data_IF_407267536756
#
_entry.id   IF_407267536756
#
_cell.length_a   1.000
_cell.length_b   1.000
_cell.length_c   1.000
_cell.angle_alpha   90.00
_cell.angle_beta   90.00
_cell.angle_gamma   90.00
#
_symmetry.space_group_name_H-M   'P 1'
#
loop_
_entity.id
_entity.type
_entity.pdbx_description
1 polymer ?
#
# COMPACT_ATOMS: atom_id res chain seq x y z
N UNK A 1 19.50 -32.72 52.50
CA UNK A 1 19.55 -31.22 51.92
C UNK A 1 19.74 -31.03 50.33
N UNK A 2 18.25 -30.97 49.42
CA UNK A 2 18.36 -30.84 48.02
C UNK A 2 18.63 -29.45 47.97
N UNK A 3 20.12 -29.16 47.52
CA UNK A 3 20.39 -27.25 47.31
C UNK A 3 19.22 -27.10 45.46
N UNK A 4 18.26 -26.76 46.02
CA UNK A 4 17.43 -26.35 44.49
C UNK A 4 18.25 -25.12 44.20
N UNK A 5 18.68 -25.44 43.24
CA UNK A 5 19.40 -24.09 42.08
C UNK A 5 18.95 -23.01 41.83
N UNK A 6 17.83 -22.22 41.94
CA UNK A 6 16.70 -21.88 41.80
C UNK A 6 18.07 -20.96 40.38
N UNK A 7 18.08 -21.41 39.53
CA UNK A 7 18.56 -20.50 38.32
C UNK A 7 18.05 -19.45 37.75
N UNK A 8 17.73 -17.98 37.86
CA UNK A 8 16.64 -16.96 37.35
C UNK A 8 16.76 -17.38 35.77
N UNK A 9 15.76 -17.58 35.54
CA UNK A 9 15.59 -17.63 34.36
C UNK A 9 15.04 -16.39 33.57
N UNK A 10 16.67 -15.98 33.27
CA UNK A 10 16.70 -14.64 32.11
C UNK A 10 15.56 -14.47 31.26
N UNK A 11 14.83 -12.91 31.56
CA UNK A 11 13.82 -13.21 30.63
C UNK A 11 14.29 -12.60 29.13
N UNK A 12 14.05 -13.19 27.98
CA UNK A 12 14.71 -13.18 26.71
C UNK A 12 14.09 -11.78 26.18
N UNK A 13 13.15 -11.19 26.73
CA UNK A 13 12.93 -9.59 26.40
C UNK A 13 13.82 -9.12 26.21
N UNK A 14 14.84 -8.91 27.78
CA UNK A 14 16.39 -7.97 28.09
C UNK A 14 17.26 -7.74 26.95
N UNK A 15 17.30 -9.44 25.99
CA UNK A 15 18.23 -9.55 24.45
C UNK A 15 17.28 -8.10 23.89
N UNK A 16 16.38 -7.89 23.54
CA UNK A 16 15.74 -6.97 22.82
C UNK A 16 15.94 -5.82 22.50
N UNK A 17 15.92 -5.14 21.83
CA UNK A 17 16.23 -3.64 21.22
C UNK A 17 15.07 -3.03 21.50
N UNK A 18 15.25 -1.72 22.25
CA UNK A 18 14.13 -0.84 22.72
C UNK A 18 12.50 -1.08 21.79
N UNK A 19 13.16 -0.52 20.43
CA UNK A 19 12.40 -0.42 19.77
C UNK A 19 11.34 -1.73 19.24
N UNK A 20 12.13 -2.65 18.97
CA UNK A 20 11.23 -3.87 18.74
C UNK A 20 10.23 -4.28 20.55
N UNK A 21 10.73 -3.85 22.24
CA UNK A 21 9.93 -3.98 22.88
C UNK A 21 8.48 -3.53 23.15
N UNK A 22 8.90 -1.65 21.88
CA UNK A 22 7.46 -0.89 21.94
C UNK A 22 6.38 -1.46 20.77
N UNK A 23 7.30 -2.42 19.78
CA UNK A 23 6.35 -2.93 18.93
C UNK A 23 5.65 -3.86 18.84
N UNK A 24 6.22 -4.62 20.09
CA UNK A 24 5.87 -5.54 20.73
C UNK A 24 4.44 -5.29 21.64
N UNK A 25 4.64 -4.70 22.32
CA UNK A 25 3.65 -4.21 23.42
C UNK A 25 2.27 -3.73 22.52
N UNK A 26 2.86 -2.85 21.69
CA UNK A 26 1.57 -2.10 20.71
C UNK A 26 0.84 -3.49 20.20
N UNK A 27 1.36 -4.56 19.64
CA UNK A 27 0.85 -5.78 18.82
C UNK A 27 0.19 -6.60 19.86
N UNK A 28 0.48 -6.25 21.02
CA UNK A 28 -0.42 -6.91 22.36
C UNK A 28 -1.52 -6.64 22.44
N UNK A 29 -1.36 -5.37 22.89
CA UNK A 29 -2.67 -3.95 22.55
C UNK A 29 -3.62 -4.19 21.76
N UNK A 30 -3.11 -4.54 20.60
CA UNK A 30 -4.10 -4.77 19.53
C UNK A 30 -4.49 -6.29 19.51
N UNK A 31 -4.26 -7.18 20.26
CA UNK A 31 -4.60 -8.58 19.99
C UNK A 31 -5.41 -8.17 21.94
N UNK A 32 -5.40 -8.04 22.33
CA UNK A 32 -6.50 -7.54 23.65
C UNK A 32 -7.66 -7.35 23.10
N UNK A 33 -7.96 -6.91 22.21
CA UNK A 33 -9.58 -6.74 21.31
C UNK A 33 -10.03 -7.96 21.86
N UNK A 34 -9.17 -9.14 21.22
CA UNK A 34 -9.84 -10.48 21.25
C UNK A 34 -9.50 -10.98 22.25
N UNK A 35 -9.72 -10.53 23.91
CA UNK A 35 -9.16 -11.11 24.78
C UNK A 35 -9.73 -12.30 25.36
N UNK A 36 -11.24 -11.63 25.32
CA UNK A 36 -11.92 -13.23 25.75
C UNK A 36 -12.38 -14.15 24.41
N UNK A 37 -11.33 -14.22 23.22
CA UNK A 37 -11.02 -15.82 22.94
C UNK A 37 -9.99 -16.26 22.79
N UNK A 38 -9.15 -15.51 23.02
CA UNK A 38 -7.57 -16.25 23.65
C UNK A 38 -7.14 -16.21 25.20
N UNK A 39 -7.86 -16.17 25.94
CA UNK A 39 -7.48 -16.76 27.05
C UNK A 39 -8.82 -17.93 27.24
N UNK A 40 -9.57 -18.40 26.79
CA UNK A 40 -10.13 -19.40 26.47
C UNK A 40 -9.57 -20.74 25.74
N UNK A 41 -8.35 -20.46 25.44
CA UNK A 41 -7.36 -21.02 24.91
C UNK A 41 -6.86 -22.44 25.56
N UNK A 42 -6.37 -23.55 25.37
CA UNK A 42 -5.11 -23.61 26.38
C UNK A 42 -3.91 -23.52 26.45
N UNK A 43 -3.38 -22.99 25.23
CA UNK A 43 -2.16 -21.81 25.05
C UNK A 43 -2.71 -20.90 24.72
N UNK A 44 -2.65 -19.88 26.38
CA UNK A 44 -2.85 -18.24 25.92
C UNK A 44 -2.06 -17.56 25.12
N UNK A 45 -1.06 -17.92 25.39
CA UNK A 45 0.39 -17.10 24.65
C UNK A 45 0.29 -17.51 23.28
N UNK A 46 -0.08 -18.81 22.59
CA UNK A 46 0.12 -19.03 21.25
C UNK A 46 -0.98 -18.06 20.73
N UNK A 47 -2.36 -18.46 21.63
CA UNK A 47 -3.66 -17.93 20.95
C UNK A 47 -3.72 -16.40 21.18
N UNK A 48 -2.83 -16.24 21.91
CA UNK A 48 -2.46 -14.57 21.81
C UNK A 48 -1.59 -13.74 20.58
N UNK A 49 -0.69 -14.61 20.61
CA UNK A 49 0.24 -14.53 19.32
C UNK A 49 -0.80 -14.50 17.81
N UNK A 50 -1.37 -15.30 17.58
CA UNK A 50 -2.04 -16.05 16.71
C UNK A 50 -3.06 -14.92 16.01
N UNK A 51 -4.22 -14.49 17.55
CA UNK A 51 -4.71 -12.95 17.16
C UNK A 51 -3.89 -11.47 16.48
N UNK A 52 -2.45 -11.54 17.11
CA UNK A 52 -1.76 -10.36 16.76
C UNK A 52 -1.56 -10.35 15.68
N UNK A 53 -0.87 -12.13 14.64
CA UNK A 53 -0.70 -12.14 13.32
C UNK A 53 -2.16 -11.86 12.63
N UNK A 54 -3.22 -12.36 13.11
CA UNK A 54 -4.50 -12.27 12.25
C UNK A 54 -4.74 -10.57 11.99
N UNK A 55 -4.75 -9.41 12.87
CA UNK A 55 -4.86 -8.33 13.11
C UNK A 55 -4.03 -7.84 12.35
N UNK A 56 -2.70 -7.87 12.18
CA UNK A 56 -1.73 -7.65 11.43
C UNK A 56 -1.97 -7.56 9.47
N UNK A 57 -2.55 -9.21 10.07
CA UNK A 57 -2.65 -9.69 8.28
C UNK A 57 -4.25 -8.80 8.05
N UNK A 58 -4.88 -8.56 8.71
CA UNK A 58 -5.96 -7.41 8.36
C UNK A 58 -5.86 -6.07 8.28
N UNK A 59 -5.09 -5.72 8.93
CA UNK A 59 -4.16 -4.22 8.57
C UNK A 59 -3.33 -4.03 7.58
N UNK A 60 -2.23 -5.38 6.80
CA UNK A 60 -1.78 -5.30 5.29
C UNK A 60 -2.75 -5.33 4.57
N UNK A 61 -3.86 -6.02 4.54
CA UNK A 61 -5.26 -6.17 3.61
C UNK A 61 -6.12 -5.33 3.41
N UNK A 62 -5.70 -4.22 4.49
CA UNK A 62 -6.37 -2.75 4.08
C UNK A 62 -5.36 -1.59 3.49
N UNK A 63 -4.02 -2.15 3.82
CA UNK A 63 -3.15 -1.00 3.18
C UNK A 63 -2.69 -1.46 1.72
N UNK A 64 -2.87 -2.65 1.11
CA UNK A 64 -2.88 -2.95 0.01
C UNK A 64 -4.36 -2.56 -0.76
N UNK A 65 -5.53 -2.76 -0.17
CA UNK A 65 -6.52 -2.34 -0.79
C UNK A 65 -6.72 -0.49 -1.40
N UNK A 66 -6.05 0.14 -0.37
CA UNK A 66 -5.26 1.56 -0.24
C UNK A 66 -4.51 1.77 -1.89
N UNK A 67 -3.76 1.11 -1.79
CA UNK A 67 -2.89 0.84 -2.95
C UNK A 67 -3.55 0.94 -4.02
N UNK A 68 -4.06 -0.06 -4.12
CA UNK A 68 -4.62 -0.55 -5.42
C UNK A 68 -5.81 0.78 -5.74
N UNK A 69 -6.52 1.41 -4.75
CA UNK A 69 -7.33 2.49 -5.17
C UNK A 69 -6.31 3.37 -5.34
N UNK A 70 -5.03 3.77 -5.51
CA UNK A 70 -4.36 5.10 -5.12
C UNK A 70 -3.45 4.76 -6.77
N UNK A 71 -3.23 3.31 -7.05
CA UNK A 71 -2.56 2.84 -8.45
C UNK A 71 -4.10 3.71 -9.09
N UNK A 72 -4.97 2.75 -9.24
CA UNK A 72 -6.77 2.92 -10.16
C UNK A 72 -6.69 4.69 -10.57
N UNK A 73 -6.37 5.52 -9.45
CA UNK A 73 -6.94 6.89 -9.55
C UNK A 73 -5.51 7.49 -10.43
N UNK A 74 -4.43 7.15 -10.12
CA UNK A 74 -3.01 7.54 -10.80
C UNK A 74 -3.22 7.57 -12.09
N UNK A 75 -3.94 6.31 -12.45
CA UNK A 75 -3.61 5.77 -14.07
C UNK A 75 -5.35 6.74 -14.72
N UNK A 76 -5.98 6.59 -13.83
CA UNK A 76 -7.37 7.39 -14.58
C UNK A 76 -6.78 9.37 -14.75
N UNK A 77 -5.90 9.56 -14.24
CA UNK A 77 -5.57 10.95 -14.10
C UNK A 77 -4.09 10.74 -15.48
N UNK A 78 -3.36 9.73 -15.16
CA UNK A 78 -2.54 9.37 -16.32
C UNK A 78 -3.61 9.61 -17.67
N UNK A 79 -4.21 9.12 -18.12
CA UNK A 79 -5.07 8.54 -18.67
C UNK A 79 -6.01 10.22 -19.10
N UNK A 80 -6.15 10.56 -18.16
CA UNK A 80 -6.76 12.07 -18.92
C UNK A 80 -6.06 13.03 -19.09
N UNK A 81 -4.60 13.30 -18.40
CA UNK A 81 -3.41 13.77 -19.13
C UNK A 81 -2.81 13.68 -20.18
N UNK A 82 -3.28 12.36 -20.60
CA UNK A 82 -2.51 12.45 -22.41
C UNK A 82 -3.91 12.38 -23.51
N UNK A 83 -5.37 12.58 -23.24
CA UNK A 83 -6.07 12.96 -23.52
C UNK A 83 -6.21 14.47 -23.87
N UNK A 84 -5.54 15.63 -22.61
CA UNK A 84 -5.42 16.62 -22.40
C UNK A 84 -4.32 17.29 -23.39
N UNK A 85 -3.19 16.27 -23.38
CA UNK A 85 -1.92 16.51 -24.00
C UNK A 85 -2.03 16.34 -25.87
N UNK A 86 -3.28 15.38 -25.77
CA UNK A 86 -3.75 15.38 -27.23
C UNK A 86 -4.47 16.34 -28.11
N UNK A 87 -5.40 16.58 -26.98
CA UNK A 87 -6.15 17.92 -27.44
C UNK A 87 -5.57 19.29 -27.62
N UNK A 88 -4.71 19.35 -26.86
CA UNK A 88 -3.69 20.41 -26.76
C UNK A 88 -2.72 20.64 -28.56
N UNK A 89 -1.89 19.82 -28.29
CA UNK A 89 -1.24 18.91 -29.52
C UNK A 89 -2.32 19.39 -30.64
N UNK A 90 -3.61 18.79 -31.12
CA UNK A 90 -4.43 19.03 -32.09
C UNK A 90 -4.78 20.35 -32.30
N UNK A 91 -5.15 21.24 -31.35
CA UNK A 91 -5.28 22.92 -31.08
C UNK A 91 -4.14 23.21 -31.78
N UNK A 92 -3.00 23.27 -31.46
CA UNK A 92 -1.80 23.83 -31.60
C UNK A 92 -1.19 23.04 -33.75
N UNK A 93 -1.14 22.10 -34.00
CA UNK A 93 -1.30 21.83 -35.30
C UNK A 93 -2.36 22.95 -35.99
N UNK A 94 -3.60 22.22 -35.86
CA UNK A 94 -4.61 23.19 -36.75
C UNK A 94 -4.09 24.90 -36.83
N UNK A 95 -3.70 25.23 -36.11
CA UNK A 95 -3.37 26.84 -35.45
C UNK A 95 -2.45 27.24 -36.87
N UNK A 96 -1.38 26.38 -36.68
CA UNK A 96 0.07 26.48 -37.38
C UNK A 96 -0.41 26.32 -38.76
N UNK A 97 -1.15 25.28 -39.20
CA UNK A 97 -1.33 24.65 -40.65
C UNK A 97 -2.22 25.49 -41.39
N UNK A 98 -2.92 25.93 -40.32
CA UNK A 98 -4.29 26.76 -40.49
C UNK A 98 -5.45 26.11 -41.08
N UNK A 99 -5.18 24.69 -41.01
CA UNK A 99 -6.06 23.58 -41.54
C UNK A 99 -7.70 24.08 -41.89
N UNK A 100 -7.80 24.12 -43.02
CA UNK A 100 -9.41 24.70 -43.17
C UNK A 100 -9.86 23.35 -44.06
N UNK A 101 -9.00 22.44 -45.16
CA UNK A 101 -9.53 21.93 -46.33
C UNK A 101 -8.90 20.05 -45.55
N UNK A 102 -9.92 19.02 -45.78
CA UNK A 102 -10.09 17.84 -45.24
C UNK A 102 -8.29 17.08 -45.49
N UNK A 103 -7.55 17.23 -46.73
CA UNK A 103 -6.38 16.74 -46.88
C UNK A 103 -5.38 17.45 -45.56
N UNK A 104 -5.65 18.91 -45.12
CA UNK A 104 -4.81 19.83 -43.85
C UNK A 104 -5.23 19.04 -42.72
N UNK A 105 -6.18 18.93 -42.60
CA UNK A 105 -7.08 18.23 -41.21
C UNK A 105 -6.57 16.79 -41.00
N UNK A 106 -6.36 16.24 -42.03
CA UNK A 106 -5.23 14.31 -41.92
C UNK A 106 -4.17 15.06 -41.73
N UNK A 107 -3.26 15.85 -42.11
CA UNK A 107 -1.98 16.50 -41.73
C UNK A 107 -2.05 16.78 -40.22
N UNK A 108 -3.10 17.34 -39.60
CA UNK A 108 -2.99 17.09 -38.42
C UNK A 108 -2.86 16.20 -37.80
N UNK A 109 -3.72 15.42 -38.04
CA UNK A 109 -3.85 14.11 -36.91
C UNK A 109 -2.70 13.55 -36.99
N UNK A 110 -1.96 13.51 -38.63
CA UNK A 110 -0.51 12.41 -38.41
C UNK A 110 0.12 13.39 -37.62
N UNK A 111 0.53 14.84 -37.19
CA UNK A 111 1.41 14.90 -36.75
C UNK A 111 0.86 14.98 -35.06
N UNK A 112 -0.16 14.47 -34.79
CA UNK A 112 -0.60 14.72 -33.29
C UNK A 112 -0.11 13.21 -32.99
N UNK A 113 -0.63 12.10 -34.07
CA UNK A 113 -0.07 10.76 -33.65
C UNK A 113 1.01 10.69 -33.45
N UNK A 114 1.87 11.16 -34.48
CA UNK A 114 3.71 10.96 -34.39
C UNK A 114 4.60 11.58 -32.72
N UNK A 115 3.56 12.89 -32.30
CA UNK A 115 3.97 13.74 -31.57
C UNK A 115 3.46 12.69 -29.87
N UNK A 116 2.21 12.09 -30.26
CA UNK A 116 2.05 11.55 -28.63
C UNK A 116 2.67 9.94 -28.81
N UNK A 117 3.67 9.49 -30.07
CA UNK A 117 4.43 8.39 -29.22
C UNK A 117 5.74 8.76 -28.40
N UNK A 118 6.03 10.33 -28.46
CA UNK A 118 7.45 10.79 -27.74
C UNK A 118 6.99 11.11 -26.49
#
# INVERSE_FOLDING_TARGET
MKMVFFKEERDWKEDLCEDIKIDMAELLEIAKRNRCAYMQADDVKVAQLWVALAEVYKHQKKIEARIERIEQAVKAIAELGDVAKREALREKAREMLKAKTPEEKDKVERIVDTLMEF
#
